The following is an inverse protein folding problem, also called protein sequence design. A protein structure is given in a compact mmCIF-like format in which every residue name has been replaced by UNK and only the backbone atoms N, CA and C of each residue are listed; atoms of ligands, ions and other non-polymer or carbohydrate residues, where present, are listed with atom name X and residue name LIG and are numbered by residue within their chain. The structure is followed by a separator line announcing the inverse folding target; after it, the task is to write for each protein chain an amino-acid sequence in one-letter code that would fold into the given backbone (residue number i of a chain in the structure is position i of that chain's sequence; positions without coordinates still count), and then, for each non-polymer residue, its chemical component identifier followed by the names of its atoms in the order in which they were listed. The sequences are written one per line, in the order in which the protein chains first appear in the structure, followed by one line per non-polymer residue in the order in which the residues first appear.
data_IF_513842541430
#
_entry.id   IF_513842541430
#
_cell.length_a   1.000
_cell.length_b   1.000
_cell.length_c   1.000
_cell.angle_alpha   90.00
_cell.angle_beta   90.00
_cell.angle_gamma   90.00
#
_symmetry.space_group_name_H-M   'P 1'
#
loop_
_entity.id
_entity.type
_entity.pdbx_description
1 polymer ?
#
# COMPACT_ATOMS: atom_id res chain seq x y z
N UNK A 1 -6.47 20.15 11.21
CA UNK A 1 -5.74 18.96 11.47
C UNK A 1 -6.12 17.83 11.20
N UNK A 2 -5.44 16.40 10.51
CA UNK A 2 -5.89 15.47 9.82
C UNK A 2 -5.02 14.83 11.06
N UNK A 3 -5.26 13.17 11.33
CA UNK A 3 -4.53 12.52 11.46
C UNK A 3 -4.00 11.68 11.11
N UNK A 4 -4.17 12.37 9.28
CA UNK A 4 -3.25 11.84 7.87
C UNK A 4 -2.44 12.51 7.99
N UNK A 5 -0.87 11.97 8.61
CA UNK A 5 0.44 12.74 8.58
C UNK A 5 1.25 11.06 7.95
N UNK A 6 3.01 11.73 7.18
CA UNK A 6 3.39 10.59 7.15
C UNK A 6 3.91 10.08 8.28
N UNK A 7 4.42 10.43 8.97
CA UNK A 7 4.31 9.80 10.56
C UNK A 7 3.42 8.35 10.81
N UNK A 8 2.02 8.75 10.68
CA UNK A 8 1.61 7.93 11.47
C UNK A 8 0.94 6.77 9.86
N UNK A 9 1.09 7.31 8.89
CA UNK A 9 1.28 6.73 7.87
C UNK A 9 2.08 5.19 8.37
N UNK A 10 3.42 5.50 8.05
CA UNK A 10 4.90 5.12 8.72
C UNK A 10 4.39 3.87 9.70
N UNK A 11 3.67 4.15 10.46
CA UNK A 11 3.16 3.84 11.91
C UNK A 11 1.79 2.37 11.29
N UNK A 12 1.19 3.26 10.69
CA UNK A 12 -0.03 2.19 10.35
C UNK A 12 0.67 0.73 9.24
N UNK A 13 1.57 1.35 8.38
CA UNK A 13 1.89 0.62 7.85
C UNK A 13 3.28 -0.85 8.11
N UNK A 14 4.06 -0.13 9.50
CA UNK A 14 4.89 -1.01 10.04
C UNK A 14 3.59 -1.99 10.75
N UNK A 15 2.59 -1.36 11.45
CA UNK A 15 1.69 -2.63 12.08
C UNK A 15 0.83 -4.00 11.24
N UNK A 16 0.67 -3.03 9.65
CA UNK A 16 -0.44 -3.78 8.89
C UNK A 16 1.26 -5.01 8.35
N UNK A 17 2.07 -4.93 7.88
CA UNK A 17 3.01 -5.69 7.36
C UNK A 17 3.16 -6.86 8.37
N UNK A 18 3.04 -6.22 9.39
CA UNK A 18 3.35 -7.27 10.74
C UNK A 18 2.32 -8.37 10.64
N UNK A 19 0.94 -8.37 9.94
CA UNK A 19 0.24 -9.52 9.91
C UNK A 19 0.15 -10.66 9.50
N UNK A 20 -0.09 -12.00 10.00
CA UNK A 20 0.58 -13.06 9.07
C UNK A 20 -0.14 -13.12 7.59
N UNK A 21 -0.68 -12.66 6.91
CA UNK A 21 -0.83 -12.36 5.35
C UNK A 21 -0.02 -12.17 4.99
N UNK A 22 1.51 -11.37 5.13
CA UNK A 22 2.05 -10.36 4.73
C UNK A 22 3.28 -11.33 4.84
N UNK A 23 3.46 -12.27 5.65
CA UNK A 23 5.03 -13.37 6.58
C UNK A 23 5.80 -13.58 5.27
N UNK A 24 4.80 -13.89 3.63
CA UNK A 24 5.91 -14.59 2.71
C UNK A 24 6.39 -13.81 1.99
N UNK A 25 5.56 -12.51 2.11
CA UNK A 25 6.76 -11.40 1.51
C UNK A 25 7.85 -10.56 1.99
N UNK A 26 8.97 -10.51 1.30
CA UNK A 26 10.17 -9.37 1.55
C UNK A 26 9.58 -7.97 1.97
N UNK A 27 8.80 -7.27 2.46
CA UNK A 27 8.17 -6.40 2.39
C UNK A 27 9.45 -5.14 3.61
N UNK A 28 10.16 -4.16 2.58
CA UNK A 28 10.77 -3.45 3.43
C UNK A 28 9.92 -2.58 4.61
N UNK A 29 11.10 -2.55 5.85
CA UNK A 29 10.48 -1.62 6.93
C UNK A 29 10.15 -0.40 6.43
N UNK A 30 8.91 0.07 6.85
CA UNK A 30 9.09 1.76 7.13
C UNK A 30 9.68 2.54 6.86
N UNK A 31 10.70 2.44 7.27
CA UNK A 31 12.75 3.35 7.34
C UNK A 31 12.99 3.41 5.99
N UNK A 32 12.58 2.36 5.38
CA UNK A 32 12.94 2.21 3.90
C UNK A 32 11.89 2.43 2.37
N UNK A 33 10.75 3.16 3.25
CA UNK A 33 9.41 3.41 2.69
C UNK A 33 9.34 5.20 2.72
N UNK A 34 9.15 5.80 1.39
CA UNK A 34 9.00 7.19 1.67
C UNK A 34 7.68 7.12 1.53
N UNK A 35 7.36 7.76 2.67
CA UNK A 35 5.20 7.94 2.93
C UNK A 35 5.29 9.60 3.06
N UNK A 36 4.32 9.91 1.94
CA UNK A 36 3.90 11.12 1.02
C UNK A 36 2.58 11.40 1.29
N UNK A 37 2.30 12.43 1.58
CA UNK A 37 0.81 12.92 2.18
C UNK A 37 -0.09 14.16 0.93
N UNK A 38 -0.80 13.98 0.33
CA UNK A 38 -0.94 15.01 -0.94
C UNK A 38 -2.32 15.17 -0.52
N UNK A 39 -2.94 16.33 -1.12
CA UNK A 39 -3.87 16.39 -1.25
C UNK A 39 -5.00 16.72 -2.76
N UNK A 40 -4.79 15.41 -3.64
CA UNK A 40 -5.18 15.38 -5.16
C UNK A 40 -6.41 14.71 -4.94
N UNK A 41 -7.38 15.20 -5.62
CA UNK A 41 -8.87 14.47 -5.68
C UNK A 41 -8.49 13.90 -6.75
N UNK A 42 -7.60 13.64 -7.48
CA UNK A 42 -7.60 12.75 -8.76
C UNK A 42 -7.59 11.22 -8.56
N UNK A 43 -6.80 11.13 -7.08
CA UNK A 43 -6.48 9.45 -6.37
C UNK A 43 -6.28 9.42 -5.04
N UNK A 44 -6.59 7.83 -4.66
CA UNK A 44 -6.57 7.72 -3.80
C UNK A 44 -5.85 7.62 -2.53
N UNK A 45 -4.42 6.80 -3.22
CA UNK A 45 -3.20 6.73 -2.92
C UNK A 45 -2.14 6.06 -4.34
N UNK A 46 -1.05 5.82 -3.88
CA UNK A 46 0.22 5.48 -5.39
C UNK A 46 1.27 5.27 -4.87
N UNK A 47 1.80 3.80 -5.18
CA UNK A 47 2.96 2.96 -4.84
C UNK A 47 3.68 3.29 -6.04
N UNK A 48 4.94 3.45 -6.37
CA UNK A 48 5.95 4.12 -7.30
C UNK A 48 7.36 3.50 -6.38
N UNK A 49 7.31 2.47 -7.57
CA UNK A 49 9.07 1.50 -6.95
C UNK A 49 10.14 2.57 -7.26
N UNK A 50 10.99 2.07 -6.39
CA UNK A 50 12.80 2.98 -6.74
C UNK A 50 13.27 2.87 -7.82
N UNK A 51 14.04 3.73 -8.35
CA UNK A 51 14.32 3.95 -9.67
C UNK A 51 15.72 3.31 -9.78
N UNK A 52 16.43 3.39 -8.68
CA UNK A 52 17.52 2.21 -8.07
C UNK A 52 17.48 1.97 -6.40
N UNK A 53 17.41 0.75 -6.65
CA UNK A 53 17.57 0.50 -4.72
C UNK A 53 16.34 0.57 -4.04
N UNK A 54 16.79 1.94 -3.35
CA UNK A 54 15.78 2.39 -1.79
C UNK A 54 15.38 3.75 -2.12
N UNK A 55 14.69 4.94 -2.03
CA UNK A 55 13.35 3.97 -1.38
C UNK A 55 12.22 4.01 -2.18
N UNK A 56 11.36 2.56 -1.88
CA UNK A 56 9.95 2.66 -2.39
C UNK A 56 9.16 3.95 -2.46
N UNK A 57 8.25 4.32 -2.89
CA UNK A 57 7.03 5.42 -2.25
C UNK A 57 6.38 5.16 -2.28
N UNK A 58 5.20 5.43 -0.96
CA UNK A 58 3.63 5.20 -1.15
C UNK A 58 2.79 6.94 -0.80
N UNK A 59 2.40 6.99 -1.69
CA UNK A 59 1.60 8.18 -1.14
C UNK A 59 -0.25 7.84 -0.88
N UNK A 60 -0.71 8.92 -0.26
CA UNK A 60 -1.81 8.90 0.47
C UNK A 60 -2.38 10.47 -0.08
N UNK A 61 -3.47 10.00 -0.57
CA UNK A 61 -4.62 11.55 -0.55
C UNK A 61 -5.64 11.50 0.25
N UNK A 62 -4.89 13.11 1.05
CA UNK A 62 -6.39 13.09 1.90
C UNK A 62 -7.39 13.71 1.02
N UNK A 63 -7.47 14.28 -0.09
CA UNK A 63 -9.16 14.65 -0.52
C UNK A 63 -9.48 13.24 -0.75
N UNK A 64 -9.15 12.00 -0.79
CA UNK A 64 -10.03 10.77 -1.07
C UNK A 64 -10.41 9.62 0.35
N UNK A 65 -8.86 10.10 1.02
CA UNK A 65 -9.02 9.14 2.15
C UNK A 65 -9.66 9.95 3.42
N UNK A 66 -10.77 10.63 3.99
CA UNK A 66 -10.98 10.95 5.07
C UNK A 66 -11.27 9.94 6.28
N UNK A 67 -11.50 9.19 6.51
CA UNK A 67 -11.40 8.18 6.99
C UNK A 67 -10.46 7.37 7.56
N UNK A 68 -9.97 6.61 8.54
CA UNK A 68 -8.93 5.68 8.85
C UNK A 68 -9.28 4.40 8.52
N UNK A 69 -10.63 3.89 8.26
CA UNK A 69 -10.72 2.58 7.34
C UNK A 69 -10.48 2.88 5.83
N UNK A 70 -10.93 3.56 5.40
CA UNK A 70 -10.24 4.15 3.74
C UNK A 70 -8.58 3.92 3.55
N UNK A 71 -7.61 4.82 4.65
CA UNK A 71 -6.98 4.91 4.98
C UNK A 71 -5.88 3.40 4.78
N UNK A 72 -6.45 2.53 5.77
CA UNK A 72 -6.35 1.21 5.84
C UNK A 72 -6.17 0.47 4.37
N UNK A 73 -7.43 0.65 4.01
CA UNK A 73 -7.23 -0.55 2.59
C UNK A 73 -6.79 0.11 1.77
N UNK A 74 -6.29 1.96 1.17
CA UNK A 74 -5.81 2.18 0.30
C UNK A 74 -4.37 1.66 0.26
N UNK A 75 -3.64 1.68 1.76
CA UNK A 75 -2.20 1.40 2.12
C UNK A 75 -2.15 0.41 1.90
N UNK A 76 -3.25 -0.76 2.47
CA UNK A 76 -3.29 -2.60 1.68
C UNK A 76 -3.00 -2.50 0.63
N UNK A 77 -4.26 -1.78 -0.02
CA UNK A 77 -3.66 -1.92 -1.89
C UNK A 77 -2.44 -1.20 -2.62
N UNK A 78 -1.74 -0.44 -2.45
CA UNK A 78 -0.07 0.06 -2.49
C UNK A 78 0.46 -0.76 -2.10
N UNK A 79 0.07 -1.36 -0.78
CA UNK A 79 1.25 -2.48 -0.23
C UNK A 79 1.47 -3.49 -1.32
N UNK A 80 0.08 -3.83 -2.21
CA UNK A 80 -0.28 -4.94 -2.79
C UNK A 80 0.40 -4.88 -4.45
N UNK A 81 0.80 -3.85 -4.51
CA UNK A 81 1.22 -2.99 -5.68
C UNK A 81 2.69 -3.23 -5.54
N UNK A 82 3.11 -2.67 -4.60
CA UNK A 82 5.09 -2.98 -3.58
C UNK A 82 5.03 -4.49 -4.32
N UNK A 83 4.05 -5.22 -3.60
CA UNK A 83 4.39 -7.01 -3.62
C UNK A 83 4.74 -7.42 -4.67
N UNK A 84 3.53 -6.86 -6.06
CA UNK A 84 3.94 -7.37 -6.90
C UNK A 84 4.98 -6.73 -7.88
N UNK A 85 5.44 -5.49 -7.76
CA UNK A 85 6.73 -5.10 -7.99
C UNK A 85 7.75 -6.01 -7.28
N UNK A 86 8.13 -6.00 -6.10
CA UNK A 86 8.84 -7.25 -5.39
C UNK A 86 9.18 -8.70 -6.50
N UNK A 87 7.85 -9.39 -6.48
CA UNK A 87 7.76 -10.34 -7.08
C UNK A 87 7.89 -10.28 -8.64
N UNK A 88 7.95 -9.10 -9.01
CA UNK A 88 8.59 -9.21 -10.79
C UNK A 88 9.49 -7.65 -11.05
N UNK A 89 10.18 -7.74 -10.37
CA UNK A 89 11.29 -6.18 -10.06
C UNK A 89 11.30 -6.32 -11.67
N UNK A 90 11.80 -4.70 -12.27
CA UNK A 90 11.48 -3.91 -13.20
C UNK A 90 10.80 -4.22 -14.25
N UNK A 91 9.73 -4.48 -14.09
CA UNK A 91 8.50 -4.82 -15.40
C UNK A 91 7.00 -4.29 -14.60
N UNK A 92 6.55 -3.25 -15.86
CA UNK A 92 5.10 -2.45 -15.23
C UNK A 92 3.59 -3.74 -14.68
N UNK A 93 4.76 -5.09 -14.02
CA UNK A 93 3.28 -5.65 -13.96
C UNK A 93 2.47 -5.47 -12.34
N UNK A 94 3.67 -4.34 -11.56
CA UNK A 94 3.01 -3.89 -10.57
C UNK A 94 1.83 -3.07 -10.88
N UNK A 95 1.30 -2.39 -12.30
CA UNK A 95 0.37 -1.75 -12.18
C UNK A 95 -0.80 -1.71 -12.57
N UNK A 96 -0.78 -3.39 -12.90
CA UNK A 96 -1.84 -4.12 -13.34
C UNK A 96 -2.80 -4.96 -11.87
N UNK A 97 -3.47 -4.44 -12.09
CA UNK A 97 -4.88 -5.06 -11.21
C UNK A 97 -5.42 -6.49 -11.78
N UNK A 98 -4.54 -7.22 -12.10
CA UNK A 98 -4.34 -8.89 -12.55
C UNK A 98 -3.69 -9.86 -11.81
N UNK A 99 -4.13 -11.17 -12.37
CA UNK A 99 -3.30 -12.25 -11.46
C UNK A 99 -2.83 -12.33 -10.17
N UNK A 100 -1.79 -12.25 -9.83
CA UNK A 100 -1.05 -12.02 -8.70
C UNK A 100 -1.73 -10.96 -7.78
N UNK A 101 -2.26 -9.69 -8.14
CA UNK A 101 -2.51 -8.52 -7.56
C UNK A 101 -4.09 -9.00 -6.68
N UNK A 102 -4.75 -9.81 -8.19
CA UNK A 102 -6.15 -9.48 -7.86
C UNK A 102 -6.14 -11.17 -6.94
N UNK A 103 -5.37 -12.30 -6.32
CA UNK A 103 -4.92 -13.44 -6.06
C UNK A 103 -4.92 -12.60 -4.30
N UNK A 104 -4.24 -11.66 -4.50
CA UNK A 104 -3.50 -10.96 -2.92
C UNK A 104 -4.68 -9.74 -2.20
N UNK A 105 -5.14 -9.28 -3.44
CA UNK A 105 -6.63 -8.18 -3.07
C UNK A 105 -7.59 -9.43 -2.00
N UNK A 106 -7.99 -10.35 -2.38
CA UNK A 106 -8.72 -10.91 -2.08
C UNK A 106 -8.16 -11.77 -0.94
N UNK A 107 -7.18 -12.27 -1.00
CA UNK A 107 -6.19 -12.99 0.21
C UNK A 107 -6.38 -12.19 1.18
N UNK A 108 -5.74 -10.66 1.60
CA UNK A 108 -5.41 -9.87 2.54
C UNK A 108 -7.16 -9.69 2.83
N UNK A 109 -7.92 -8.92 1.59
CA UNK A 109 -9.12 -8.75 2.45
C UNK A 109 -9.89 -9.77 3.26
N UNK A 110 -9.79 -10.92 3.01
CA UNK A 110 -10.39 -12.20 3.62
C UNK A 110 -9.89 -12.29 4.63
N UNK A 111 -8.49 -11.81 4.96
CA UNK A 111 -7.87 -12.19 6.52
C UNK A 111 -8.00 -11.03 7.19
N UNK A 112 -7.93 -9.88 6.87
CA UNK A 112 -8.26 -8.35 7.39
C UNK A 112 -9.78 -8.01 7.66
N UNK A 113 -10.67 -8.68 7.16
CA UNK A 113 -12.38 -8.75 7.74
C UNK A 113 -12.78 -7.22 6.11
N UNK A 114 -11.97 -7.05 5.26
CA UNK A 114 -12.57 -6.15 4.49
C UNK A 114 -13.37 -6.67 3.68
N UNK A 115 -14.05 -6.19 2.29
CA UNK A 115 -14.63 -6.54 1.49
C UNK A 115 -13.98 -6.64 0.00
N UNK A 116 -13.35 -7.62 -0.52
CA UNK A 116 -12.23 -7.45 -1.86
C UNK A 116 -12.27 -6.34 -2.55
N UNK A 117 -13.77 -5.98 -3.04
CA UNK A 117 -13.78 -4.85 -3.38
C UNK A 117 -13.82 -3.85 -3.53
N UNK A 118 -13.62 -3.49 -2.10
CA UNK A 118 -13.15 -2.60 -1.15
C UNK A 118 -11.74 -2.02 -1.65
N UNK A 119 -10.79 -3.04 -1.10
CA UNK A 119 -9.35 -3.13 -1.17
C UNK A 119 -8.49 -2.99 -2.21
#
# INVERSE_FOLDING_TARGET
MTFITENNIANLYSAIIEFPVFDEYKLPPASKVDFIVVNDPSMYGQYEPPEQGEPHIITISTAKCGHLDTVIKTLCHEIIHMICYLESPKTEKYTSHKGLFLKLQKRIANNLGFDPKEL
#
